data_IF_953242685546
#
_entry.id   IF_953242685546
#
_cell.length_a   1.000
_cell.length_b   1.000
_cell.length_c   1.000
_cell.angle_alpha   90.00
_cell.angle_beta   90.00
_cell.angle_gamma   90.00
#
_symmetry.space_group_name_H-M   'P 1'
#
loop_
_entity.id
_entity.type
_entity.pdbx_description
1 polymer ?
#
# COMPACT_ATOMS: atom_id res chain seq x y z
N UNK A 1 14.65 -16.48 7.17
CA UNK A 1 15.66 -15.24 7.43
C UNK A 1 16.91 -15.06 6.69
N UNK A 2 17.64 -15.91 6.61
CA UNK A 2 19.23 -15.74 6.01
C UNK A 2 19.14 -15.89 4.68
N UNK A 3 18.43 -17.01 3.88
CA UNK A 3 17.98 -16.87 2.56
C UNK A 3 17.70 -15.58 1.92
N UNK A 4 16.90 -14.99 2.08
CA UNK A 4 16.25 -13.63 2.12
C UNK A 4 17.21 -12.74 1.95
N UNK A 5 18.01 -12.13 3.07
CA UNK A 5 19.25 -11.63 2.95
C UNK A 5 20.09 -11.20 1.99
N UNK A 6 20.59 -12.71 1.58
CA UNK A 6 20.68 -13.06 0.67
C UNK A 6 21.11 -11.92 -1.32
N UNK A 7 19.27 -12.19 -1.14
CA UNK A 7 18.93 -10.98 -1.90
C UNK A 7 19.08 -9.50 -1.93
N UNK A 8 19.40 -9.20 -1.13
CA UNK A 8 19.24 -7.80 -0.26
C UNK A 8 20.61 -6.76 -0.22
N UNK A 9 21.80 -7.61 -0.53
CA UNK A 9 22.92 -6.70 -0.94
C UNK A 9 23.52 -5.62 -1.99
N UNK A 10 23.81 -5.08 -2.19
CA UNK A 10 24.47 -4.36 -3.09
C UNK A 10 25.78 -3.49 -2.95
N UNK A 11 26.79 -3.89 -2.13
CA UNK A 11 27.77 -3.49 -1.85
C UNK A 11 28.67 -3.63 -3.02
N UNK A 12 28.34 -4.58 -3.70
CA UNK A 12 28.94 -5.37 -5.35
C UNK A 12 28.87 -4.19 -5.98
N UNK A 13 27.77 -3.21 -6.52
CA UNK A 13 28.22 -1.24 -7.23
C UNK A 13 29.61 -1.07 -6.34
N UNK A 14 29.82 -1.07 -5.07
CA UNK A 14 31.02 -0.36 -4.72
C UNK A 14 32.42 -1.02 -5.07
N UNK A 15 32.38 -2.52 -6.07
CA UNK A 15 33.42 -3.05 -6.48
C UNK A 15 33.02 -3.69 -7.62
N UNK A 16 31.82 -2.63 -8.75
CA UNK A 16 31.52 -3.27 -9.61
C UNK A 16 32.47 -2.53 -11.19
N UNK A 17 32.44 -3.65 -11.98
CA UNK A 17 33.48 -3.66 -13.08
C UNK A 17 32.88 -2.18 -14.09
N UNK A 18 33.95 -1.11 -13.79
CA UNK A 18 33.75 0.21 -14.63
C UNK A 18 34.14 -0.04 -16.32
N UNK A 19 32.95 0.29 -16.99
CA UNK A 19 32.89 0.29 -18.33
C UNK A 19 32.85 1.81 -19.07
N UNK A 20 33.38 2.30 -20.49
CA UNK A 20 32.71 3.48 -20.58
C UNK A 20 32.74 4.58 -20.32
N UNK A 21 34.13 4.64 -18.90
CA UNK A 21 33.96 5.97 -18.01
C UNK A 21 32.95 6.17 -16.79
N UNK A 22 31.65 4.99 -16.48
CA UNK A 22 30.81 5.47 -15.45
C UNK A 22 31.78 4.81 -14.05
N UNK A 23 31.53 5.36 -13.10
CA UNK A 23 31.95 5.36 -12.31
C UNK A 23 31.45 4.65 -10.73
N UNK A 24 32.19 3.13 -10.43
CA UNK A 24 31.58 2.55 -9.59
C UNK A 24 31.55 2.72 -8.08
N UNK A 25 31.04 2.14 -7.08
CA UNK A 25 30.46 2.99 -5.56
C UNK A 25 32.13 3.58 -5.29
N UNK A 26 33.17 2.31 -5.21
CA UNK A 26 34.65 2.80 -4.85
C UNK A 26 35.03 4.20 -5.35
N UNK A 27 35.14 4.46 -6.58
CA UNK A 27 35.84 5.41 -7.45
C UNK A 27 34.95 6.89 -7.28
N UNK A 28 33.67 6.71 -6.91
CA UNK A 28 32.89 8.11 -6.42
C UNK A 28 33.39 8.21 -4.98
N UNK A 29 32.78 7.38 -4.15
CA UNK A 29 32.64 7.67 -2.40
C UNK A 29 33.64 7.19 -1.78
N UNK A 30 35.27 6.61 -2.25
CA UNK A 30 36.30 6.17 -1.63
C UNK A 30 35.99 5.28 -0.53
N UNK A 31 34.56 4.60 -0.60
CA UNK A 31 34.08 3.35 0.03
C UNK A 31 33.05 3.85 1.49
N UNK A 32 33.33 5.66 1.23
CA UNK A 32 32.71 5.98 2.71
C UNK A 32 31.20 6.48 2.04
N UNK A 33 30.25 5.71 2.61
CA UNK A 33 28.97 6.15 2.25
C UNK A 33 27.72 5.40 3.26
N UNK A 34 26.71 6.20 3.34
CA UNK A 34 25.32 5.23 4.06
C UNK A 34 24.60 5.50 3.06
N UNK A 35 23.77 4.07 2.99
CA UNK A 35 22.85 3.41 2.31
C UNK A 35 21.54 3.07 3.06
N UNK A 36 20.06 3.81 2.70
CA UNK A 36 19.30 3.43 3.46
C UNK A 36 18.30 2.46 2.17
N UNK A 37 17.78 1.11 2.68
CA UNK A 37 17.20 0.93 1.38
C UNK A 37 15.74 0.13 1.63
N UNK A 38 14.72 0.40 1.22
CA UNK A 38 12.83 -0.28 1.63
C UNK A 38 13.04 -1.11 0.29
N UNK A 39 12.28 -2.45 1.25
CA UNK A 39 12.17 -3.69 0.05
C UNK A 39 10.55 -4.06 0.76
N UNK A 40 9.72 -4.25 -0.48
CA UNK A 40 8.01 -4.90 -0.68
C UNK A 40 8.41 -5.78 -1.28
N UNK A 41 7.74 -6.90 -0.58
CA UNK A 41 7.39 -8.20 -1.00
C UNK A 41 5.66 -8.27 -1.36
N UNK A 42 5.73 -8.65 -2.89
CA UNK A 42 4.16 -8.93 -3.22
C UNK A 42 3.18 -9.48 -2.03
N UNK A 43 3.41 -10.05 -1.52
CA UNK A 43 3.04 -10.57 -0.50
C UNK A 43 2.65 -9.50 0.97
N UNK A 44 3.10 -8.97 1.03
CA UNK A 44 3.01 -7.57 1.57
C UNK A 44 3.56 -7.54 2.99
N UNK A 45 4.63 -8.27 3.12
CA UNK A 45 5.98 -8.23 3.93
C UNK A 45 7.06 -7.03 3.83
N UNK A 46 7.46 -6.52 4.67
CA UNK A 46 8.46 -4.94 4.56
C UNK A 46 10.27 -5.47 5.49
N UNK A 47 11.21 -5.21 4.60
CA UNK A 47 12.15 -5.15 5.18
C UNK A 47 13.00 -3.80 4.72
N UNK A 48 13.51 -2.69 6.18
CA UNK A 48 14.37 -2.01 6.04
C UNK A 48 15.53 -1.96 6.22
N UNK A 49 16.98 -1.71 5.43
CA UNK A 49 17.93 -1.67 5.71
C UNK A 49 19.22 -0.64 5.82
N UNK A 50 19.74 -0.57 6.48
CA UNK A 50 21.11 0.74 6.59
C UNK A 50 22.25 -0.10 6.74
N UNK A 51 23.11 0.75 5.52
CA UNK A 51 24.24 0.06 5.67
C UNK A 51 25.07 1.08 6.12
N UNK A 52 26.40 1.29 6.71
CA UNK A 52 27.43 2.61 7.02
C UNK A 52 28.54 2.10 6.60
N UNK A 53 29.27 2.51 5.36
CA UNK A 53 30.43 1.93 5.00
C UNK A 53 31.60 2.88 5.00
N UNK A 54 33.00 2.21 5.70
CA UNK A 54 33.26 3.39 6.56
C UNK A 54 34.94 2.89 6.05
N UNK A 55 35.15 3.09 4.47
CA UNK A 55 36.28 3.12 3.46
C UNK A 55 36.65 1.02 3.76
N UNK A 56 37.62 1.29 3.14
CA UNK A 56 38.55 0.11 3.02
C UNK A 56 39.60 -0.01 3.92
N UNK A 57 39.97 -1.02 4.44
CA UNK A 57 41.17 -1.25 5.20
C UNK A 57 42.78 -1.60 4.81
N UNK A 58 43.73 -1.41 5.40
CA UNK A 58 45.07 -1.92 4.61
C UNK A 58 44.90 -3.18 3.96
N UNK A 59 44.31 -4.42 4.22
CA UNK A 59 44.05 -5.62 3.51
C UNK A 59 43.05 -5.50 1.92
N UNK A 60 42.69 -4.56 1.86
CA UNK A 60 42.03 -4.04 0.95
C UNK A 60 40.23 -5.10 1.06
N UNK A 61 39.68 -5.07 2.30
CA UNK A 61 38.24 -5.27 2.71
C UNK A 61 37.46 -3.88 3.26
N UNK A 62 36.67 -4.02 2.59
CA UNK A 62 35.47 -3.00 2.35
C UNK A 62 34.60 -3.28 3.72
N UNK A 63 34.67 -2.11 5.40
CA UNK A 63 34.59 -2.19 6.64
C UNK A 63 32.35 -1.58 5.99
N UNK A 64 32.03 -2.58 6.40
CA UNK A 64 30.33 -2.31 6.54
C UNK A 64 29.69 -2.44 7.73
N UNK A 65 28.84 -1.68 8.27
CA UNK A 65 28.07 -1.85 8.95
C UNK A 65 26.64 -2.00 8.61
N UNK A 66 26.56 -3.01 9.43
CA UNK A 66 24.61 -3.22 8.60
C UNK A 66 23.46 -3.33 9.42
N UNK A 67 22.61 -2.72 9.44
CA UNK A 67 21.25 -3.09 10.10
C UNK A 67 20.13 -3.62 9.31
N UNK A 68 19.28 -4.46 9.53
CA UNK A 68 18.01 -4.81 9.10
C UNK A 68 17.03 -5.30 10.19
N UNK A 69 15.98 -4.71 9.55
CA UNK A 69 14.65 -4.61 10.22
C UNK A 69 13.31 -4.92 9.46
N UNK A 70 12.08 -5.73 9.87
CA UNK A 70 11.05 -5.88 8.97
C UNK A 70 10.89 -7.52 8.93
N UNK A 71 9.94 -7.96 8.06
CA UNK A 71 9.94 -9.18 7.87
C UNK A 71 9.98 -9.59 6.66
N UNK A 72 9.96 -10.86 6.37
CA UNK A 72 10.49 -11.37 5.20
C UNK A 72 9.14 -12.17 4.97
N UNK A 73 9.39 -13.16 4.00
CA UNK A 73 8.05 -14.22 2.83
C UNK A 73 8.60 -15.58 3.91
N UNK A 74 7.50 -16.10 4.62
CA UNK A 74 8.33 -17.51 4.78
C UNK A 74 8.54 -18.52 3.96
N UNK A 75 9.98 -18.71 3.91
CA UNK A 75 10.37 -20.00 2.87
C UNK A 75 10.83 -21.03 3.45
N UNK A 76 10.32 -22.60 2.97
CA UNK A 76 10.94 -23.66 3.41
C UNK A 76 11.91 -23.97 3.98
N UNK A 77 12.53 -24.05 5.06
CA UNK A 77 13.98 -24.84 4.71
C UNK A 77 15.00 -25.79 3.97
N UNK A 78 15.61 -25.24 3.47
CA UNK A 78 16.65 -26.08 2.28
C UNK A 78 15.66 -25.46 0.74
N UNK A 79 15.33 -24.42 0.55
CA UNK A 79 14.84 -23.89 -0.53
C UNK A 79 15.68 -23.21 -1.02
N UNK A 80 16.11 -23.62 -2.16
CA UNK A 80 16.71 -22.76 -3.38
C UNK A 80 16.22 -21.57 -3.96
N UNK A 81 16.78 -20.86 -3.70
CA UNK A 81 16.14 -19.09 -4.60
C UNK A 81 16.74 -18.97 -5.99
N UNK A 82 16.35 -18.59 -6.69
CA UNK A 82 17.16 -18.30 -7.85
C UNK A 82 16.76 -16.75 -8.16
N UNK A 83 17.64 -15.70 -8.41
CA UNK A 83 17.48 -14.91 -8.90
C UNK A 83 18.05 -14.73 -10.58
N UNK A 84 17.00 -13.94 -10.73
CA UNK A 84 17.55 -13.50 -12.89
C UNK A 84 18.60 -12.60 -12.79
N UNK A 85 19.16 -12.33 -13.63
CA UNK A 85 19.99 -11.90 -14.04
C UNK A 85 19.35 -10.06 -13.90
N UNK A 86 19.77 -9.20 -13.56
CA UNK A 86 18.57 -7.63 -13.60
C UNK A 86 19.64 -6.27 -14.10
N UNK A 87 18.96 -5.29 -14.12
CA UNK A 87 19.49 -4.00 -14.16
C UNK A 87 19.15 -3.27 -13.96
N UNK A 88 20.15 -2.07 -13.02
CA UNK A 88 19.25 -1.21 -12.23
C UNK A 88 20.09 0.49 -12.72
N UNK A 89 19.51 1.12 -12.63
CA UNK A 89 19.84 2.96 -12.79
C UNK A 89 19.78 3.01 -11.87
N UNK A 90 21.09 3.91 -11.28
CA UNK A 90 21.40 4.92 -9.91
C UNK A 90 21.49 6.12 -10.80
N UNK A 91 20.79 7.00 -9.84
CA UNK A 91 20.46 8.57 -10.42
C UNK A 91 20.68 9.77 -9.82
N UNK A 92 21.95 10.36 -9.79
CA UNK A 92 22.25 11.07 -9.33
C UNK A 92 21.04 12.63 -8.72
N UNK A 93 20.51 12.27 -7.90
CA UNK A 93 19.31 13.24 -7.47
C UNK A 93 19.74 14.69 -6.67
N UNK A 94 21.31 14.65 -6.35
CA UNK A 94 21.61 15.87 -5.34
C UNK A 94 23.19 15.68 -5.58
N UNK A 95 24.01 16.63 -4.84
CA UNK A 95 25.50 16.47 -4.40
C UNK A 95 25.46 15.75 -3.44
N UNK A 96 26.16 14.56 -3.07
CA UNK A 96 26.53 13.58 -2.63
C UNK A 96 25.26 12.74 -2.06
N UNK A 97 24.17 12.62 -3.42
CA UNK A 97 23.20 11.73 -3.17
C UNK A 97 22.99 10.87 -4.39
N UNK A 98 22.60 9.61 -4.07
CA UNK A 98 21.62 8.75 -5.08
C UNK A 98 20.90 8.29 -4.88
N UNK A 99 19.91 8.13 -5.81
CA UNK A 99 18.67 7.24 -5.86
C UNK A 99 18.74 6.14 -6.50
N UNK A 100 18.28 4.74 -6.60
CA UNK A 100 17.99 3.89 -7.64
C UNK A 100 16.51 3.01 -6.83
N UNK A 101 15.96 2.73 -7.80
CA UNK A 101 14.54 1.74 -7.42
C UNK A 101 14.32 0.79 -8.84
N UNK A 102 13.83 -0.48 -8.13
CA UNK A 102 13.55 -1.68 -9.11
C UNK A 102 12.92 -2.75 -8.96
N UNK A 103 11.67 -3.36 -9.94
CA UNK A 103 11.40 -4.33 -9.39
C UNK A 103 11.65 -5.30 -10.18
N UNK A 104 11.87 -6.44 -9.09
CA UNK A 104 12.60 -7.67 -8.92
C UNK A 104 11.55 -8.93 -9.08
N UNK A 105 12.32 -10.37 -9.19
CA UNK A 105 11.41 -11.41 -9.11
C UNK A 105 12.52 -12.52 -8.20
N UNK A 106 12.52 -13.21 -7.46
CA UNK A 106 13.08 -14.20 -6.78
C UNK A 106 12.10 -15.21 -7.10
N UNK A 107 12.48 -16.29 -7.44
CA UNK A 107 11.62 -18.00 -7.31
C UNK A 107 12.28 -18.78 -6.71
N UNK A 108 11.47 -20.13 -6.03
CA UNK A 108 11.53 -20.89 -5.11
C UNK A 108 10.93 -22.07 -5.93
N UNK A 109 11.84 -22.88 -6.61
CA UNK A 109 11.15 -23.74 -7.65
C UNK A 109 10.41 -22.98 -8.79
N UNK A 110 8.97 -23.47 -8.96
CA UNK A 110 8.30 -22.87 -9.79
C UNK A 110 7.45 -21.94 -9.21
N UNK A 111 7.37 -21.47 -7.77
CA UNK A 111 7.30 -20.22 -7.41
C UNK A 111 8.10 -18.95 -7.70
N UNK A 112 7.55 -17.99 -8.21
CA UNK A 112 7.93 -16.68 -8.24
C UNK A 112 7.17 -15.42 -7.74
N UNK A 113 7.72 -14.84 -6.52
CA UNK A 113 7.55 -13.38 -6.10
C UNK A 113 8.09 -12.49 -6.33
N UNK A 114 7.08 -11.24 -7.26
CA UNK A 114 7.77 -10.41 -6.97
C UNK A 114 8.18 -9.27 -5.90
N UNK A 115 9.25 -8.56 -5.67
CA UNK A 115 9.48 -7.40 -5.04
C UNK A 115 10.11 -6.40 -5.55
N UNK A 116 9.50 -4.85 -4.71
CA UNK A 116 9.72 -3.51 -4.99
C UNK A 116 11.24 -3.60 -4.17
N UNK A 117 12.01 -2.49 -4.25
CA UNK A 117 13.22 -2.27 -4.05
C UNK A 117 13.34 -1.37 -4.05
N UNK A 118 13.34 -0.25 -3.51
CA UNK A 118 13.90 1.46 -3.30
C UNK A 118 15.35 1.72 -2.61
N UNK A 119 16.20 2.54 -2.88
CA UNK A 119 17.31 2.73 -2.08
C UNK A 119 18.12 4.09 -2.44
N UNK A 120 18.33 5.40 -1.33
CA UNK A 120 19.26 5.98 -1.69
C UNK A 120 20.36 5.86 -0.79
N UNK A 121 21.39 6.54 -1.57
CA UNK A 121 22.75 6.69 -1.20
C UNK A 121 23.68 7.91 -0.77
N UNK A 122 24.10 7.81 0.11
CA UNK A 122 24.37 9.46 0.51
C UNK A 122 26.02 9.53 1.11
N UNK A 123 27.04 10.06 0.23
CA UNK A 123 27.94 10.53 0.90
C UNK A 123 28.14 11.31 1.04
N UNK A 124 29.65 12.71 1.08
CA UNK A 124 30.17 13.40 1.05
C UNK A 124 30.28 14.12 -0.68
N UNK A 125 29.43 15.33 -0.48
CA UNK A 125 29.52 16.04 -1.86
C UNK A 125 31.10 16.59 -2.55
N UNK A 126 31.95 16.53 -1.37
CA UNK A 126 33.10 16.92 -2.19
C UNK A 126 34.32 15.79 -2.51
N UNK A 127 33.55 14.39 -2.38
CA UNK A 127 33.60 13.50 -3.38
C UNK A 127 33.25 13.87 -4.90
N UNK A 128 32.64 14.78 -5.49
CA UNK A 128 31.97 14.57 -6.33
C UNK A 128 30.64 14.26 -7.11
N UNK A 129 30.54 13.85 -8.09
CA UNK A 129 29.37 13.15 -8.95
C UNK A 129 29.91 12.28 -9.44
N UNK A 130 28.28 11.34 -10.12
CA UNK A 130 28.70 10.44 -11.16
C UNK A 130 29.19 11.08 -12.46
N UNK A 131 30.02 10.05 -13.12
CA UNK A 131 30.49 10.95 -14.55
C UNK A 131 28.96 10.81 -15.56
N UNK A 132 27.87 10.06 -14.98
CA UNK A 132 26.82 10.86 -15.73
C UNK A 132 25.77 10.58 -15.12
N UNK A 133 24.42 11.44 -15.45
CA UNK A 133 23.61 11.85 -14.56
C UNK A 133 22.55 10.60 -13.65
N UNK A 134 22.57 9.72 -15.34
CA UNK A 134 22.22 7.89 -14.41
C UNK A 134 23.04 7.04 -15.38
N UNK A 135 23.77 6.11 -14.25
CA UNK A 135 24.43 4.71 -14.91
C UNK A 135 23.71 3.69 -14.35
N UNK A 136 24.04 2.39 -14.91
CA UNK A 136 23.32 1.29 -14.88
C UNK A 136 24.05 0.32 -14.43
N UNK A 137 23.48 -0.04 -13.51
CA UNK A 137 24.30 -1.34 -13.00
C UNK A 137 24.06 -2.95 -13.27
N UNK A 138 24.97 -3.77 -14.26
CA UNK A 138 24.07 -5.10 -14.28
C UNK A 138 24.61 -6.04 -13.21
N UNK A 139 23.43 -6.78 -13.05
CA UNK A 139 24.03 -7.76 -11.79
C UNK A 139 23.94 -9.12 -13.04
N UNK A 140 24.41 -10.05 -12.59
CA UNK A 140 24.82 -11.32 -13.28
C UNK A 140 25.51 -12.30 -12.60
N UNK A 141 24.91 -13.48 -12.91
CA UNK A 141 25.92 -14.46 -11.95
C UNK A 141 25.32 -14.58 -11.12
N UNK A 142 23.85 -14.50 -10.99
CA UNK A 142 23.61 -14.08 -9.21
C UNK A 142 23.45 -15.43 -8.38
N UNK A 143 24.08 -15.94 -7.44
CA UNK A 143 24.05 -17.31 -6.59
C UNK A 143 23.96 -16.52 -4.95
N UNK A 144 23.15 -17.47 -3.99
CA UNK A 144 22.68 -17.10 -3.02
C UNK A 144 22.84 -18.52 -2.24
N UNK A 145 23.65 -18.98 -0.65
CA UNK A 145 23.46 -20.53 -0.17
C UNK A 145 24.10 -19.92 1.01
N UNK A 146 23.53 -21.37 2.09
CA UNK A 146 23.68 -20.94 3.67
C UNK A 146 23.70 -22.16 3.64
N UNK A 147 24.82 -21.67 4.35
CA UNK A 147 25.66 -23.20 5.29
C UNK A 147 25.28 -23.57 6.67
N UNK A 148 24.14 -24.28 7.02
CA UNK A 148 23.89 -24.65 8.90
C UNK A 148 24.92 -24.76 9.74
N UNK A 149 26.03 -25.42 9.00
CA UNK A 149 27.25 -25.85 9.73
C UNK A 149 27.74 -25.12 10.54
N UNK A 150 28.48 -23.98 9.59
CA UNK A 150 29.24 -22.54 9.39
C UNK A 150 28.35 -21.54 10.05
N UNK A 151 26.79 -21.64 10.17
CA UNK A 151 26.03 -20.79 10.37
C UNK A 151 26.30 -19.16 9.34
N UNK A 152 27.06 -19.93 7.96
CA UNK A 152 27.36 -18.80 7.50
C UNK A 152 26.97 -18.84 5.60
N UNK A 153 26.93 -17.63 5.43
CA UNK A 153 26.13 -17.17 4.39
C UNK A 153 26.60 -16.78 3.00
N UNK A 154 26.67 -16.77 1.73
CA UNK A 154 27.49 -16.62 1.13
C UNK A 154 26.49 -16.23 -0.27
N UNK A 155 27.42 -15.23 -0.86
CA UNK A 155 26.10 -14.34 -2.08
C UNK A 155 27.76 -14.30 -3.20
N UNK A 156 27.24 -14.85 -4.50
CA UNK A 156 27.76 -14.43 -5.75
C UNK A 156 27.19 -13.63 -6.72
N UNK A 157 28.32 -12.68 -6.80
CA UNK A 157 27.29 -11.75 -8.01
C UNK A 157 28.18 -11.50 -9.24
N UNK A 158 28.18 -11.00 -10.62
CA UNK A 158 29.40 -10.77 -11.19
C UNK A 158 28.57 -9.10 -11.87
N UNK A 159 29.24 -7.99 -11.66
CA UNK A 159 28.50 -7.01 -11.65
C UNK A 159 29.28 -5.94 -12.48
N UNK A 160 29.17 -4.84 -12.94
CA UNK A 160 29.27 -4.21 -13.77
C UNK A 160 28.62 -2.35 -14.07
N UNK A 161 29.30 -1.61 -13.88
CA UNK A 161 28.64 0.12 -13.99
C UNK A 161 28.82 0.42 -15.40
N UNK A 162 27.68 0.52 -16.25
CA UNK A 162 28.06 1.57 -17.50
C UNK A 162 26.98 3.16 -17.23
N UNK A 163 27.53 3.98 -18.53
CA UNK A 163 26.72 4.98 -18.65
C UNK A 163 24.89 4.04 -18.96
N UNK A 164 24.10 4.69 -18.03
CA UNK A 164 22.91 4.91 -18.42
C UNK A 164 22.49 5.61 -19.89
N UNK A 165 21.22 4.40 -20.21
CA UNK A 165 20.40 4.90 -21.61
C UNK A 165 19.72 6.18 -21.46
N UNK A 166 19.74 6.67 -20.13
CA UNK A 166 19.22 8.60 -20.02
C UNK A 166 21.03 9.02 -19.20
N UNK A 167 21.61 8.50 -19.79
CA UNK A 167 23.12 9.32 -19.11
C UNK A 167 23.20 11.05 -19.68
N UNK A 168 22.22 11.26 -20.20
CA UNK A 168 22.23 12.72 -20.27
C UNK A 168 20.96 13.33 -20.49
N UNK A 169 20.08 12.67 -19.76
CA UNK A 169 18.66 13.12 -19.16
C UNK A 169 18.30 12.54 -18.25
N UNK A 170 16.73 13.08 -17.16
CA UNK A 170 16.53 11.88 -16.11
C UNK A 170 15.37 11.19 -16.18
N UNK A 171 15.27 9.84 -15.77
CA UNK A 171 14.05 9.24 -15.77
C UNK A 171 12.68 9.87 -15.44
N UNK A 172 11.60 9.36 -15.90
CA UNK A 172 10.29 9.47 -15.40
C UNK A 172 9.98 9.34 -13.79
N UNK A 173 9.90 10.67 -13.78
CA UNK A 173 9.57 10.73 -12.24
C UNK A 173 10.59 12.31 -11.83
N UNK A 174 11.22 12.35 -12.52
CA UNK A 174 12.46 13.32 -12.15
C UNK A 174 12.80 14.50 -13.22
N UNK A 175 13.14 15.35 -13.04
CA UNK A 175 13.41 16.70 -13.70
C UNK A 175 15.14 17.18 -13.49
N UNK A 176 15.81 17.11 -14.97
CA UNK A 176 16.92 17.74 -14.56
C UNK A 176 17.25 19.75 -13.80
N UNK A 177 18.20 19.34 -12.81
CA UNK A 177 18.28 21.01 -12.33
C UNK A 177 19.49 21.24 -13.32
N UNK A 178 18.62 22.92 -13.03
CA UNK A 178 19.71 24.48 -13.39
C UNK A 178 21.12 24.28 -13.00
N UNK A 179 21.16 23.64 -11.69
CA UNK A 179 22.65 24.28 -10.65
C UNK A 179 23.87 23.09 -10.63
N UNK A 180 23.02 21.77 -11.66
CA UNK A 180 24.11 20.83 -11.60
C UNK A 180 23.57 19.30 -12.47
N UNK A 181 24.28 18.37 -12.42
CA UNK A 181 23.65 17.29 -13.45
C UNK A 181 23.00 16.03 -12.47
N UNK A 182 21.97 16.94 -11.90
CA UNK A 182 20.81 16.23 -10.76
C UNK A 182 19.45 15.94 -11.70
N UNK A 183 19.25 14.56 -11.35
CA UNK A 183 17.47 14.71 -11.60
C UNK A 183 17.14 15.23 -10.16
N UNK A 184 16.51 15.83 -10.21
CA UNK A 184 15.63 16.36 -9.01
C UNK A 184 14.17 15.90 -8.92
N UNK A 185 13.81 15.03 -8.01
CA UNK A 185 12.61 14.51 -7.71
C UNK A 185 11.26 15.58 -8.37
N UNK A 186 10.47 15.58 -9.04
CA UNK A 186 9.02 15.63 -9.32
C UNK A 186 8.32 15.80 -8.27
N UNK A 187 7.94 17.05 -7.41
CA UNK A 187 6.85 16.20 -6.74
C UNK A 187 5.42 16.20 -7.23
N UNK A 188 4.69 15.34 -7.95
CA UNK A 188 3.43 15.77 -8.07
C UNK A 188 2.14 16.13 -7.20
N UNK A 189 2.47 16.00 -5.86
CA UNK A 189 1.73 16.43 -5.10
C UNK A 189 1.51 18.03 -4.86
N UNK A 190 2.70 18.62 -4.79
CA UNK A 190 3.01 19.96 -4.96
C UNK A 190 2.45 20.51 -6.03
N UNK A 191 2.81 19.88 -7.43
CA UNK A 191 2.52 20.69 -8.49
C UNK A 191 1.15 20.27 -9.50
N UNK A 192 0.07 19.67 -8.35
CA UNK A 192 -1.28 19.18 -8.63
C UNK A 192 -1.03 18.54 -9.95
N UNK A 193 -0.19 17.35 -10.05
CA UNK A 193 -0.44 16.76 -10.87
C UNK A 193 -0.53 15.23 -10.43
N UNK A 194 -0.52 14.90 -9.04
CA UNK A 194 -1.06 13.82 -8.75
C UNK A 194 -2.32 13.37 -9.21
N UNK A 195 -3.26 12.09 -9.44
CA UNK A 195 -4.41 11.37 -9.62
C UNK A 195 -4.92 11.05 -8.46
N UNK A 196 -4.09 11.09 -7.11
CA UNK A 196 -5.17 10.53 -6.02
C UNK A 196 -6.25 11.37 -5.38
N UNK A 197 -7.18 10.60 -5.67
CA UNK A 197 -9.22 11.10 -5.31
C UNK A 197 -8.61 12.00 -3.57
N UNK A 198 -7.82 11.36 -2.73
CA UNK A 198 -7.19 11.77 -1.36
C UNK A 198 -6.39 12.01 -0.78
N UNK A 199 -5.52 11.95 -0.06
CA UNK A 199 -4.39 12.23 0.59
C UNK A 199 -3.10 12.00 -0.60
N UNK A 200 -2.17 12.82 -0.66
CA UNK A 200 -0.91 12.26 -1.59
C UNK A 200 0.64 12.15 -0.80
N UNK A 201 1.24 11.19 -0.96
CA UNK A 201 2.49 11.58 0.05
C UNK A 201 3.50 11.63 -1.41
N UNK A 202 4.42 12.31 -1.22
CA UNK A 202 5.32 12.39 -2.54
C UNK A 202 6.45 11.50 -2.34
N UNK A 203 7.00 10.92 -3.02
CA UNK A 203 8.04 9.84 -3.11
C UNK A 203 9.05 9.78 -4.23
N UNK A 204 10.69 9.45 -3.32
CA UNK A 204 11.93 9.68 -4.77
C UNK A 204 10.96 8.95 -6.14
N UNK A 205 10.80 9.54 -7.08
CA UNK A 205 11.13 8.98 -8.64
C UNK A 205 8.83 8.28 -8.64
N UNK A 206 7.99 9.32 -7.79
CA UNK A 206 6.81 8.75 -8.38
C UNK A 206 6.28 9.16 -7.00
N UNK A 207 5.20 9.21 -6.24
CA UNK A 207 3.85 9.63 -5.17
C UNK A 207 3.28 8.32 -5.13
N UNK A 208 2.60 8.88 -3.98
CA UNK A 208 1.98 7.59 -2.93
C UNK A 208 0.45 8.36 -3.02
N UNK A 209 -0.86 7.38 -2.94
CA UNK A 209 -1.87 7.64 -2.70
C UNK A 209 -2.46 7.20 -1.48
N UNK A 210 -3.27 8.30 -0.50
CA UNK A 210 -3.99 7.66 0.52
C UNK A 210 -5.30 8.00 0.84
N UNK A 211 -6.20 6.55 1.42
CA UNK A 211 -7.71 7.13 1.61
C UNK A 211 -7.41 7.29 3.03
N UNK A 212 -8.89 8.08 3.00
CA UNK A 212 -9.43 8.82 4.61
C UNK A 212 -9.98 7.74 5.02
N UNK A 213 -10.35 7.47 6.28
CA UNK A 213 -11.13 6.53 7.05
C UNK A 213 -12.63 6.43 6.11
N UNK A 214 -13.52 4.63 6.48
CA UNK A 214 -14.21 4.27 5.60
C UNK A 214 -14.13 4.03 3.99
N UNK A 215 -12.91 4.43 3.41
CA UNK A 215 -12.51 3.89 1.99
C UNK A 215 -11.43 3.31 1.83
N UNK A 216 -10.84 2.59 0.77
CA UNK A 216 -9.49 1.86 0.36
C UNK A 216 -9.27 2.07 -0.99
N UNK A 217 -8.11 1.71 -1.32
CA UNK A 217 -7.32 2.29 -2.34
C UNK A 217 -7.35 1.25 -3.71
N UNK A 218 -8.18 1.71 -4.47
CA UNK A 218 -8.46 0.99 -5.91
C UNK A 218 -7.28 0.25 -6.27
N UNK A 219 -7.59 -0.74 -7.37
CA UNK A 219 -6.32 -1.55 -8.16
C UNK A 219 -5.77 -0.30 -8.96
N UNK A 220 -6.10 0.70 -9.08
CA UNK A 220 -5.35 1.38 -9.65
C UNK A 220 -4.32 2.12 -9.06
N UNK A 221 -4.15 1.86 -8.07
CA UNK A 221 -3.60 2.99 -7.04
C UNK A 221 -4.01 4.69 -6.65
N UNK A 222 -4.48 5.09 -7.07
CA UNK A 222 -4.95 6.52 -7.21
C UNK A 222 -6.13 6.63 -6.49
N UNK A 223 -7.49 6.22 -7.10
CA UNK A 223 -8.66 6.52 -6.77
C UNK A 223 -9.30 5.65 -5.27
N UNK A 224 -9.95 6.08 -4.44
CA UNK A 224 -10.43 5.96 -3.34
C UNK A 224 -11.82 5.13 -3.49
N UNK A 225 -12.25 4.40 -3.59
CA UNK A 225 -13.70 3.16 -3.42
C UNK A 225 -13.89 3.41 -1.76
N UNK A 226 -15.00 3.76 -1.82
CA UNK A 226 -16.16 3.38 -0.72
C UNK A 226 -16.09 2.09 -0.43
N UNK A 227 -16.02 1.73 1.22
CA UNK A 227 -16.10 0.93 1.57
C UNK A 227 -17.55 0.14 1.96
N UNK A 228 -18.26 -0.76 1.52
CA UNK A 228 -19.46 -1.45 1.96
C UNK A 228 -19.28 -1.77 3.29
N UNK A 229 -19.94 -1.58 4.19
CA UNK A 229 -19.56 -2.06 5.58
C UNK A 229 -20.73 -2.74 5.96
N UNK A 230 -22.01 -2.54 4.94
CA UNK A 230 -23.09 -3.32 5.04
C UNK A 230 -23.04 -5.13 4.34
N UNK A 231 -21.73 -5.00 3.41
CA UNK A 231 -21.26 -6.54 3.21
C UNK A 231 -20.47 -7.36 3.77
N UNK A 232 -20.05 -6.53 5.29
CA UNK A 232 -19.32 -7.25 6.50
C UNK A 232 -20.61 -7.89 7.20
N UNK A 233 -20.18 -8.76 7.77
CA UNK A 233 -21.06 -9.98 8.91
C UNK A 233 -21.18 -9.09 10.33
N UNK A 234 -22.14 -8.51 10.43
CA UNK A 234 -22.43 -8.23 12.15
C UNK A 234 -22.06 -7.09 12.02
N UNK A 235 -22.43 -6.22 11.47
CA UNK A 235 -21.91 -4.44 11.32
C UNK A 235 -23.28 -3.83 12.01
N UNK A 236 -24.78 -3.92 11.14
CA UNK A 236 -25.51 -3.87 12.02
C UNK A 236 -26.36 -4.72 13.25
N UNK A 237 -27.32 -4.89 14.26
CA UNK A 237 -28.39 -5.18 14.85
C UNK A 237 -28.68 -6.13 14.03
N UNK A 238 -29.49 -7.41 14.48
CA UNK A 238 -30.68 -7.87 13.62
C UNK A 238 -31.83 -8.04 13.90
N UNK A 239 -32.16 -6.98 14.07
CA UNK A 239 -33.48 -5.98 13.67
C UNK A 239 -33.12 -4.69 12.61
N UNK A 240 -31.74 -4.53 11.99
CA UNK A 240 -31.33 -3.54 11.97
C UNK A 240 -31.33 -3.26 10.18
N UNK A 241 -32.03 -2.52 9.33
CA UNK A 241 -31.27 -2.39 7.96
C UNK A 241 -30.14 -1.77 7.75
N UNK A 242 -29.09 -2.24 7.40
CA UNK A 242 -28.21 -1.34 6.81
C UNK A 242 -28.17 -0.66 5.31
N UNK A 243 -27.85 0.37 5.47
CA UNK A 243 -27.26 1.63 4.07
C UNK A 243 -26.25 1.88 4.03
N UNK A 244 -25.54 1.51 3.26
CA UNK A 244 -24.25 1.81 2.97
C UNK A 244 -24.39 3.48 2.51
N UNK A 245 -23.11 4.53 2.92
CA UNK A 245 -22.74 5.49 2.64
C UNK A 245 -21.62 6.02 2.65
N UNK A 246 -21.56 7.14 1.68
CA UNK A 246 -19.74 7.54 1.31
C UNK A 246 -19.11 7.59 2.31
N UNK A 247 -18.30 7.17 2.75
CA UNK A 247 -16.89 6.70 3.99
C UNK A 247 -17.55 6.22 5.43
N UNK A 248 -19.07 5.92 5.42
CA UNK A 248 -19.36 5.22 6.44
C UNK A 248 -20.99 4.28 6.08
N UNK A 249 -21.53 3.77 7.34
CA UNK A 249 -23.09 2.99 7.00
C UNK A 249 -23.72 3.96 7.93
N UNK A 250 -25.34 3.82 7.60
CA UNK A 250 -26.31 4.11 9.04
C UNK A 250 -27.35 2.64 8.87
N UNK A 251 -27.37 2.17 10.27
CA UNK A 251 -27.97 1.00 10.70
C UNK A 251 -29.11 1.71 11.23
N UNK A 252 -30.04 1.42 10.56
CA UNK A 252 -31.80 1.80 10.64
C UNK A 252 -32.93 0.95 11.25
N UNK A 253 -33.29 0.77 12.72
CA UNK A 253 -34.22 -0.26 12.89
C UNK A 253 -35.52 -0.57 11.85
N UNK A 254 -35.44 -1.82 11.82
CA UNK A 254 -36.83 -2.26 10.95
C UNK A 254 -38.06 -2.51 12.23
N UNK A 255 -38.93 -1.68 11.73
CA UNK A 255 -39.98 -1.70 12.00
C UNK A 255 -41.03 -3.12 11.84
N UNK A 256 -41.99 -3.53 13.00
CA UNK A 256 -42.81 -4.73 12.29
C UNK A 256 -44.21 -4.12 12.04
N UNK A 257 -45.19 -5.35 11.43
CA UNK A 257 -46.10 -4.67 11.13
C UNK A 257 -46.90 -3.84 11.95
N UNK A 258 -47.52 -2.58 11.35
CA UNK A 258 -48.25 -1.49 12.12
C UNK A 258 -47.78 -0.98 12.94
N UNK A 259 -46.35 -0.36 12.65
CA UNK A 259 -45.37 0.16 13.26
C UNK A 259 -44.66 1.01 12.28
N UNK A 260 -44.30 2.41 12.65
CA UNK A 260 -43.10 3.48 12.07
C UNK A 260 -42.12 3.62 12.75
N UNK A 261 -40.97 4.34 11.55
CA UNK A 261 -39.80 5.01 12.44
C UNK A 261 -40.31 6.20 13.35
N UNK A 262 -40.23 6.32 14.17
CA UNK A 262 -39.26 7.06 15.12
C UNK A 262 -38.94 8.54 14.28
N UNK A 263 -38.77 9.74 14.42
CA UNK A 263 -38.18 10.70 13.46
C UNK A 263 -36.47 10.48 13.88
N UNK A 264 -36.07 10.09 14.73
CA UNK A 264 -34.52 10.13 15.23
C UNK A 264 -34.36 8.11 14.41
N UNK A 265 -34.88 7.93 14.27
CA UNK A 265 -34.51 6.15 13.43
C UNK A 265 -34.19 5.12 14.29
N UNK A 266 -34.36 5.83 15.58
CA UNK A 266 -33.98 4.43 16.40
C UNK A 266 -34.59 3.94 17.17
N UNK A 267 -35.77 4.27 16.98
CA UNK A 267 -37.06 3.11 17.85
C UNK A 267 -38.02 3.00 16.40
N UNK A 268 -38.85 2.63 17.08
CA UNK A 268 -40.52 2.34 16.22
C UNK A 268 -41.62 2.86 17.18
N UNK A 269 -42.32 3.52 16.83
CA UNK A 269 -43.67 3.77 17.24
C UNK A 269 -44.80 3.40 16.77
N UNK A 270 -46.05 3.41 17.21
CA UNK A 270 -47.55 2.77 17.03
C UNK A 270 -47.52 3.63 15.47
N UNK A 271 -48.01 3.53 14.27
CA UNK A 271 -49.06 3.74 13.25
C UNK A 271 -50.34 3.78 13.96
N UNK A 272 -50.80 5.05 14.74
CA UNK A 272 -52.75 4.87 14.92
C UNK A 272 -53.32 5.24 13.49
N UNK A 273 -53.58 4.14 13.25
CA UNK A 273 -54.66 3.89 12.07
C UNK A 273 -55.82 4.51 12.32
N UNK A 274 -56.45 4.68 13.25
CA UNK A 274 -57.65 5.44 13.43
C UNK A 274 -57.48 6.81 13.52
N UNK A 275 -56.22 7.61 13.42
CA UNK A 275 -56.14 8.92 12.98
C UNK A 275 -55.03 8.98 11.97
N UNK A 276 -54.60 8.22 11.52
CA UNK A 276 -54.41 8.49 9.85
C UNK A 276 -55.55 8.12 8.47
N UNK A 277 -56.14 7.21 8.70
CA UNK A 277 -57.76 6.99 7.96
C UNK A 277 -58.55 6.78 9.19
N UNK A 278 -59.94 8.20 9.20
CA UNK A 278 -60.86 8.16 10.10
C UNK A 278 -61.93 6.99 9.91
N UNK A 279 -61.75 6.36 8.51
CA UNK A 279 -62.78 5.79 8.17
C UNK A 279 -62.68 4.31 7.74
N UNK A 280 -61.43 3.94 8.54
CA UNK A 280 -61.04 2.77 8.41
C UNK A 280 -62.38 1.89 8.92
N UNK A 281 -63.22 2.54 10.11
CA UNK A 281 -63.97 1.18 10.99
C UNK A 281 -65.12 1.83 10.42
N UNK A 282 -66.17 1.02 10.32
CA UNK A 282 -67.60 1.53 9.85
C UNK A 282 -68.46 2.83 11.19
N UNK A 283 -67.47 2.37 12.40
CA UNK A 283 -68.75 3.26 13.86
C UNK A 283 -67.37 3.34 15.16
N UNK A 284 -66.81 2.67 15.41
CA UNK A 284 -65.25 2.82 16.42
C UNK A 284 -64.33 2.44 16.10
N UNK A 285 -63.28 2.81 16.13
CA UNK A 285 -61.65 2.68 15.85
C UNK A 285 -61.57 3.22 17.37
N UNK A 286 -60.20 1.80 17.39
CA UNK A 286 -59.35 1.37 18.66
C UNK A 286 -58.41 1.58 18.15
N UNK A 287 -56.83 2.25 18.65
CA UNK A 287 -55.69 2.02 18.51
C UNK A 287 -55.20 0.66 19.33
N UNK A 288 -54.17 0.20 18.35
CA UNK A 288 -53.65 -0.80 19.24
C UNK A 288 -51.91 -1.08 18.78
N UNK A 289 -51.50 -1.69 19.83
CA UNK A 289 -49.67 -1.75 19.29
C UNK A 289 -50.09 -2.65 17.85
N UNK A 290 -49.04 -2.06 16.98
CA UNK A 290 -49.32 -2.98 15.97
C UNK A 290 -50.53 -3.11 15.32
N UNK A 291 -51.42 -2.30 15.08
CA UNK A 291 -52.56 -2.47 14.60
C UNK A 291 -53.85 -1.65 14.95
N UNK A 292 -55.38 -1.48 14.74
CA UNK A 292 -56.26 -1.62 15.08
C UNK A 292 -57.20 -3.02 15.05
N UNK A 293 -58.07 -2.04 15.45
CA UNK A 293 -59.86 -2.73 15.92
C UNK A 293 -61.08 -1.82 15.54
N UNK A 294 -61.98 -2.67 15.04
CA UNK A 294 -62.79 -1.92 14.81
C UNK A 294 -64.16 -2.72 15.63
N UNK A 295 -64.55 -1.71 15.98
CA UNK A 295 -66.37 -2.28 17.76
C UNK A 295 -67.14 -1.42 17.38
N UNK A 296 -68.14 -2.35 17.31
CA UNK A 296 -69.74 -1.59 16.71
C UNK A 296 -70.48 -1.19 18.12
N UNK A 297 -71.66 -0.40 18.19
CA UNK A 297 -71.93 0.89 19.13
C UNK A 297 -73.61 -0.76 19.40
N UNK A 298 -73.85 -0.49 20.31
CA UNK A 298 -74.95 -1.37 20.79
C UNK A 298 -76.28 -1.42 19.60
N UNK A 299 -76.69 -2.52 19.24
CA UNK A 299 -77.64 -2.51 18.51
C UNK A 299 -77.02 -3.51 16.74
N UNK A 300 -75.65 -3.34 16.94
CA UNK A 300 -75.04 -3.86 15.90
C UNK A 300 -74.10 -5.04 16.34
N UNK A 301 -73.75 -5.49 14.65
CA UNK A 301 -72.63 -6.78 15.14
C UNK A 301 -71.54 -6.31 13.72
N UNK A 302 -70.39 -6.49 14.28
CA UNK A 302 -69.15 -6.68 13.41
C UNK A 302 -69.30 -7.64 12.16
N UNK A 303 -68.85 -7.47 10.97
CA UNK A 303 -69.15 -8.24 9.61
C UNK A 303 -67.90 -8.02 9.14
N UNK A 304 -66.75 -8.96 9.05
CA UNK A 304 -65.65 -8.65 8.33
C UNK A 304 -64.58 -8.46 9.81
N UNK A 305 -63.36 -6.95 9.37
CA UNK A 305 -62.83 -6.57 10.29
C UNK A 305 -63.30 -5.09 10.48
N UNK A 306 -64.08 -4.70 9.60
CA UNK A 306 -64.30 -2.92 9.46
C UNK A 306 -65.77 -2.65 9.64
N UNK A 307 -66.82 -3.60 9.06
CA UNK A 307 -68.08 -3.14 8.86
C UNK A 307 -69.17 -3.54 9.83
N UNK A 308 -70.00 -2.70 10.58
CA UNK A 308 -71.01 -2.95 11.37
C UNK A 308 -72.56 -3.29 10.91
N UNK A 309 -73.29 -4.43 10.94
CA UNK A 309 -74.51 -4.37 10.74
C UNK A 309 -75.82 -4.66 12.02
N UNK A 310 -76.48 -3.79 11.56
CA UNK A 310 -77.60 -4.20 12.97
C UNK A 310 -78.17 -5.65 13.36
N UNK A 311 -78.17 -6.05 14.32
CA UNK A 311 -78.91 -6.99 14.96
C UNK A 311 -80.14 -7.42 14.48
#
# INVERSE_FOLDING_TARGET
MTPLLSVLSPVYWTAAYEANGAANGHTLTKGFFRREAHVAFATGETVDMTHVVRGVDSSGTLLVDAVVTGNVPYLPPGSLITLQPYSENYIQTDDGSLFAASTRTFSVGDYHLPYAWNQTISYDADMGNMPYVVETLHANGIGASYSNTQAELSYIVSSSITPGTLSDSCPSGFSLDSTGPYCRDKDECLDSTSRCSHGCTNTLGSYACACTEGYTLGPDGYTCQDVDECGMAGVCGPREQCDNTPGSYICTYTCGVGLKRTPSGTACEDINECQEDPTICDQTCLNLIGGYRCDCRRGFRLVGQDRCVGR
#
